data_IF_409327673503
#
_entry.id   IF_409327673503
#
_cell.length_a   1.000
_cell.length_b   1.000
_cell.length_c   1.000
_cell.angle_alpha   90.00
_cell.angle_beta   90.00
_cell.angle_gamma   90.00
#
_symmetry.space_group_name_H-M   'P 1'
#
loop_
_entity.id
_entity.type
_entity.pdbx_description
1 polymer ?
#
# COMPACT_ATOMS: atom_id res chain seq x y z
N UNK A 1 12.21 16.38 16.87
CA UNK A 1 11.04 16.21 16.74
C UNK A 1 10.77 14.77 17.31
N UNK A 2 10.24 14.46 18.17
CA UNK A 2 10.11 12.97 18.91
C UNK A 2 8.79 12.07 18.74
N UNK A 3 9.42 11.32 17.01
CA UNK A 3 8.33 10.59 16.13
C UNK A 3 9.50 9.14 15.70
N UNK A 4 8.98 8.27 15.63
CA UNK A 4 9.43 7.27 15.86
C UNK A 4 9.24 6.86 14.19
N UNK A 5 10.10 6.97 13.17
CA UNK A 5 10.64 6.96 12.15
C UNK A 5 10.51 5.47 11.27
N UNK A 6 10.47 5.37 10.31
CA UNK A 6 9.76 4.42 9.53
C UNK A 6 11.52 3.50 9.35
N UNK A 7 12.38 4.52 9.06
CA UNK A 7 13.46 4.04 9.03
C UNK A 7 14.46 3.23 10.51
N UNK A 8 14.09 3.90 11.99
CA UNK A 8 14.02 3.58 12.91
C UNK A 8 13.10 2.28 13.09
N UNK A 9 12.47 2.07 12.74
CA UNK A 9 11.33 0.80 13.01
C UNK A 9 11.89 -0.35 12.32
N UNK A 10 12.42 0.16 10.74
CA UNK A 10 13.09 -0.88 9.70
C UNK A 10 14.22 -1.52 10.52
N UNK A 11 15.05 -0.79 10.73
CA UNK A 11 16.37 -1.14 11.72
C UNK A 11 16.27 -2.00 13.04
N UNK A 12 15.31 -1.65 13.87
CA UNK A 12 14.44 -2.82 15.04
C UNK A 12 14.10 -3.89 14.44
N UNK A 13 13.18 -4.16 13.71
CA UNK A 13 12.29 -5.19 12.84
C UNK A 13 13.26 -6.23 12.06
N UNK A 14 14.54 -5.94 11.60
CA UNK A 14 15.40 -6.49 10.68
C UNK A 14 16.35 -6.65 10.93
N UNK A 15 16.78 -5.56 11.94
CA UNK A 15 18.42 -5.38 12.10
C UNK A 15 19.62 -5.21 10.86
N UNK A 16 18.89 -4.56 10.01
CA UNK A 16 19.76 -4.24 8.63
C UNK A 16 18.97 -2.86 8.28
N UNK A 17 19.76 -2.49 7.05
CA UNK A 17 19.00 -1.05 6.15
C UNK A 17 18.09 -1.90 5.41
N UNK A 18 16.97 -1.84 5.11
CA UNK A 18 15.80 -2.16 4.27
C UNK A 18 15.34 -1.03 3.24
N UNK A 19 15.23 -1.24 1.70
CA UNK A 19 14.38 -0.23 1.29
C UNK A 19 13.61 -1.01 0.65
N UNK A 20 12.32 -0.13 0.31
CA UNK A 20 11.30 0.00 -0.57
C UNK A 20 11.51 0.06 -2.17
N UNK A 21 10.52 -1.18 -2.79
CA UNK A 21 11.09 -1.20 -3.90
C UNK A 21 9.79 -1.14 -4.58
N UNK A 22 9.40 -0.32 -5.78
CA UNK A 22 7.93 -0.19 -6.18
C UNK A 22 8.12 -1.10 -7.40
N UNK A 23 6.99 -1.50 -7.51
CA UNK A 23 6.47 -3.55 -8.21
C UNK A 23 5.08 -2.30 -8.73
N UNK A 24 4.76 -2.74 -9.69
CA UNK A 24 4.21 -2.63 -10.61
C UNK A 24 3.03 -4.12 -11.42
N UNK A 25 1.89 -3.79 -10.24
CA UNK A 25 1.46 -5.19 -10.24
C UNK A 25 0.28 -5.16 -11.33
N UNK A 26 -0.10 -4.20 -12.68
CA UNK A 26 -0.73 -4.17 -13.62
C UNK A 26 -2.51 -4.30 -13.07
N UNK A 27 -2.50 -3.45 -12.41
CA UNK A 27 -4.01 -3.06 -11.38
C UNK A 27 -4.63 -1.56 -12.13
N UNK A 28 -5.42 -1.36 -12.44
CA UNK A 28 -6.32 -0.54 -12.33
C UNK A 28 -7.15 0.34 -10.92
N UNK A 29 -7.96 0.81 -11.44
CA UNK A 29 -8.57 1.56 -10.06
C UNK A 29 -10.14 1.51 -10.60
N UNK A 30 -11.20 1.20 -9.44
CA UNK A 30 -12.79 1.19 -9.58
C UNK A 30 -13.06 3.10 -9.82
N UNK A 31 -12.20 3.87 -9.20
CA UNK A 31 -12.61 5.16 -9.76
C UNK A 31 -12.09 5.66 -11.30
N UNK A 32 -11.22 5.14 -11.67
CA UNK A 32 -10.54 5.19 -13.66
C UNK A 32 -11.44 4.09 -14.30
N UNK A 33 -11.68 2.80 -14.28
CA UNK A 33 -12.33 2.04 -15.26
C UNK A 33 -13.56 1.95 -15.45
N UNK A 34 -14.55 2.68 -14.94
CA UNK A 34 -15.84 3.20 -15.09
C UNK A 34 -16.80 2.75 -13.56
N UNK A 35 -16.18 1.56 -13.02
CA UNK A 35 -16.84 1.26 -11.93
C UNK A 35 -17.48 1.88 -11.19
N UNK A 36 -16.89 2.86 -10.60
CA UNK A 36 -17.16 4.22 -9.62
C UNK A 36 -16.72 5.08 -10.06
N UNK A 37 -16.22 5.06 -11.51
CA UNK A 37 -15.90 6.65 -11.88
C UNK A 37 -14.73 6.18 -13.05
N UNK A 38 -14.41 7.35 -13.98
CA UNK A 38 -13.40 7.52 -14.96
C UNK A 38 -12.34 8.40 -14.60
N UNK A 39 -12.68 9.33 -13.72
CA UNK A 39 -11.44 10.37 -13.43
C UNK A 39 -10.19 10.48 -12.59
N UNK A 40 -10.66 9.64 -11.62
CA UNK A 40 -9.66 9.10 -10.46
C UNK A 40 -9.51 10.29 -9.45
N UNK A 41 -9.42 9.97 -8.72
CA UNK A 41 -8.88 10.45 -7.31
C UNK A 41 -8.09 12.23 -7.79
N UNK A 42 -8.62 13.16 -7.25
CA UNK A 42 -7.80 14.65 -7.94
C UNK A 42 -6.41 14.66 -7.76
N UNK A 43 -5.80 13.52 -6.78
CA UNK A 43 -4.55 13.87 -6.44
C UNK A 43 -3.11 12.65 -6.91
N UNK A 44 -4.28 11.52 -7.46
CA UNK A 44 -3.18 10.62 -8.21
C UNK A 44 -3.38 11.20 -9.74
N UNK A 45 -1.84 10.81 -10.01
CA UNK A 45 -1.54 11.07 -11.43
C UNK A 45 -2.10 10.16 -12.49
N UNK A 46 -1.67 10.43 -13.46
CA UNK A 46 -1.99 9.19 -14.77
C UNK A 46 -1.34 7.81 -14.50
N UNK A 47 -0.19 7.76 -13.80
CA UNK A 47 0.29 6.42 -13.44
C UNK A 47 0.05 6.09 -12.02
N UNK A 48 -1.32 6.06 -11.71
CA UNK A 48 -1.69 5.78 -10.74
C UNK A 48 -1.12 5.97 -9.44
N UNK A 49 0.26 7.03 -9.37
CA UNK A 49 1.14 7.45 -8.06
C UNK A 49 2.01 5.88 -8.58
N UNK A 50 2.64 6.12 -9.68
CA UNK A 50 3.14 4.44 -9.39
C UNK A 50 4.92 5.13 -10.52
N UNK A 51 5.03 6.28 -10.43
CA UNK A 51 6.16 7.13 -11.47
C UNK A 51 7.28 6.24 -11.43
N UNK A 52 7.77 5.74 -10.20
CA UNK A 52 9.11 5.23 -10.07
C UNK A 52 8.69 3.55 -10.26
N UNK A 53 8.07 2.45 -10.22
CA UNK A 53 7.42 1.84 -10.55
C UNK A 53 8.23 1.12 -11.72
N UNK A 54 8.20 -0.11 -12.01
CA UNK A 54 8.71 -0.75 -12.94
C UNK A 54 7.86 -0.50 -14.40
N UNK A 55 8.30 -0.79 -15.15
CA UNK A 55 7.48 -1.59 -16.80
C UNK A 55 6.76 -2.53 -16.35
N UNK A 56 5.03 -2.78 -16.20
CA UNK A 56 3.97 -3.87 -15.90
C UNK A 56 4.19 -5.05 -16.84
N UNK A 57 4.93 -4.54 -17.81
CA UNK A 57 5.16 -5.88 -19.05
C UNK A 57 6.46 -7.02 -18.43
N UNK A 58 7.36 -6.71 -17.60
CA UNK A 58 8.11 -7.26 -16.67
C UNK A 58 7.35 -8.19 -15.91
N UNK A 59 8.07 -9.49 -15.79
CA UNK A 59 7.53 -10.33 -14.24
C UNK A 59 7.84 -9.73 -12.86
N UNK A 60 7.40 -9.60 -12.19
CA UNK A 60 7.53 -9.84 -10.68
C UNK A 60 9.04 -9.78 -10.41
N UNK A 61 9.42 -10.78 -11.04
CA UNK A 61 11.35 -11.54 -10.73
C UNK A 61 11.91 -10.11 -11.29
N UNK A 62 11.85 -9.49 -12.22
CA UNK A 62 12.42 -9.39 -13.28
C UNK A 62 12.44 -7.53 -13.12
N UNK A 63 11.23 -7.07 -12.56
CA UNK A 63 11.49 -5.88 -12.05
C UNK A 63 11.63 -5.77 -10.49
N UNK A 64 11.55 -6.71 -9.50
CA UNK A 64 12.37 -6.85 -8.49
C UNK A 64 14.31 -6.77 -8.76
N UNK A 65 14.64 -7.37 -10.08
CA UNK A 65 16.18 -7.26 -10.03
C UNK A 65 15.89 -5.78 -10.49
N UNK A 66 15.82 -5.59 -11.52
CA UNK A 66 16.00 -4.07 -12.27
C UNK A 66 15.77 -3.16 -11.16
N UNK A 67 15.13 -3.06 -9.90
CA UNK A 67 15.31 -2.15 -8.62
C UNK A 67 16.02 -2.42 -7.94
N UNK A 68 16.66 -3.23 -7.68
CA UNK A 68 17.93 -3.58 -7.00
C UNK A 68 18.98 -3.30 -7.32
N UNK A 69 19.04 -3.57 -8.86
CA UNK A 69 20.04 -3.10 -9.59
C UNK A 69 20.73 -1.24 -9.79
N UNK A 70 19.41 -0.81 -9.66
CA UNK A 70 19.29 0.56 -9.19
C UNK A 70 19.60 1.25 -7.82
N UNK A 71 19.31 0.41 -6.44
CA UNK A 71 19.75 0.62 -5.32
C UNK A 71 20.79 0.68 -5.31
N UNK A 72 21.68 -0.93 -5.34
CA UNK A 72 23.05 -1.20 -5.44
C UNK A 72 23.82 -0.07 -5.92
N UNK A 73 23.56 0.34 -7.02
CA UNK A 73 24.45 1.71 -7.39
C UNK A 73 24.55 2.92 -6.28
N UNK A 74 23.56 3.11 -5.11
CA UNK A 74 23.65 3.80 -4.37
C UNK A 74 23.79 3.45 -3.05
N UNK A 75 23.53 2.29 -2.47
CA UNK A 75 23.61 1.80 -1.47
C UNK A 75 24.15 0.31 -1.33
N UNK A 76 24.98 -0.15 -0.05
CA UNK A 76 25.16 -2.24 -0.05
C UNK A 76 23.72 -2.48 0.51
N UNK A 77 22.49 -2.36 0.25
CA UNK A 77 21.49 -2.45 1.05
C UNK A 77 21.36 -4.12 0.32
N UNK A 78 21.13 -5.05 1.72
CA UNK A 78 20.91 -6.16 1.25
C UNK A 78 19.33 -6.90 1.14
N UNK A 79 18.37 -5.93 2.10
CA UNK A 79 17.02 -6.23 2.08
C UNK A 79 16.10 -5.39 1.68
N UNK A 80 14.91 -5.72 1.32
CA UNK A 80 13.86 -4.75 0.44
C UNK A 80 12.71 -5.46 0.36
N UNK A 81 11.11 -4.07 1.27
CA UNK A 81 10.35 -4.49 0.97
C UNK A 81 9.50 -4.63 -0.63
N UNK A 82 8.81 -5.29 -1.07
CA UNK A 82 7.67 -5.34 -2.48
C UNK A 82 6.99 -4.26 -2.34
N UNK A 83 6.93 -3.31 -2.71
CA UNK A 83 5.69 -2.43 -2.32
C UNK A 83 5.35 -2.01 -4.41
N UNK A 84 3.81 -2.83 -3.97
CA UNK A 84 2.86 -3.02 -4.68
C UNK A 84 2.04 -1.30 -4.42
N UNK A 85 2.40 -0.79 -5.81
CA UNK A 85 2.42 1.09 -5.70
C UNK A 85 1.01 1.56 -6.41
N UNK A 86 1.56 1.14 -8.19
CA UNK A 86 0.51 1.41 -8.82
C UNK A 86 -1.02 1.17 -8.62
N UNK A 87 -2.43 2.37 -8.60
CA UNK A 87 -3.56 2.16 -8.54
C UNK A 87 -3.99 1.80 -7.39
N UNK A 88 -4.75 0.27 -7.12
CA UNK A 88 -5.45 -0.31 -6.57
C UNK A 88 -5.23 -1.73 -6.45
N UNK A 89 -4.56 -2.07 -5.50
CA UNK A 89 -3.18 -3.48 -5.92
C UNK A 89 -4.01 -5.01 -5.18
N UNK A 90 -5.09 -4.29 -4.81
CA UNK A 90 -6.57 -5.91 -4.57
C UNK A 90 -7.34 -5.93 -5.48
N UNK A 91 -7.13 -4.94 -6.40
CA UNK A 91 -8.36 -4.85 -7.59
C UNK A 91 -8.03 -6.05 -8.68
N UNK A 92 -8.32 -7.24 -8.32
CA UNK A 92 -7.96 -7.87 -9.25
C UNK A 92 -8.61 -9.45 -9.12
N UNK A 93 -8.93 -10.26 -9.74
CA UNK A 93 -9.02 -11.86 -9.68
C UNK A 93 -7.69 -11.94 -8.53
N UNK A 94 -8.54 -13.27 -7.24
CA UNK A 94 -8.06 -13.50 -6.10
C UNK A 94 -6.89 -14.83 -6.67
N UNK A 95 -6.71 -15.14 -7.79
CA UNK A 95 -5.86 -16.36 -8.21
C UNK A 95 -4.88 -15.33 -8.80
N UNK A 96 -5.02 -14.04 -9.57
CA UNK A 96 -3.95 -13.53 -9.83
C UNK A 96 -2.70 -12.88 -8.95
N UNK A 97 -3.67 -11.98 -7.65
CA UNK A 97 -3.20 -11.66 -6.78
C UNK A 97 -2.09 -12.18 -6.35
N UNK A 98 -2.46 -13.57 -5.78
CA UNK A 98 -2.04 -14.66 -5.44
C UNK A 98 -0.81 -15.08 -6.08
N UNK A 99 -0.61 -15.33 -7.80
CA UNK A 99 0.45 -15.51 -8.09
C UNK A 99 1.38 -14.51 -8.11
N UNK A 100 1.42 -13.02 -8.18
CA UNK A 100 1.94 -11.77 -8.65
C UNK A 100 2.76 -11.61 -6.89
N UNK A 101 1.64 -11.87 -5.74
CA UNK A 101 2.36 -11.78 -4.23
C UNK A 101 3.38 -13.03 -4.20
N UNK A 102 2.97 -14.38 -4.56
CA UNK A 102 3.91 -15.39 -4.38
C UNK A 102 5.07 -15.14 -5.29
N UNK A 103 5.13 -15.00 -6.17
CA UNK A 103 6.01 -14.27 -6.81
C UNK A 103 7.19 -13.75 -6.21
N UNK A 104 6.80 -12.02 -5.45
CA UNK A 104 7.32 -11.39 -4.86
C UNK A 104 8.06 -11.63 -3.14
N UNK A 105 6.92 -12.15 -2.58
CA UNK A 105 7.35 -12.77 -1.25
C UNK A 105 8.51 -13.99 -1.35
N UNK A 106 8.63 -14.70 -2.44
CA UNK A 106 9.53 -15.62 -2.48
C UNK A 106 10.66 -15.38 -2.91
N UNK A 107 11.06 -14.41 -3.35
CA UNK A 107 12.04 -13.42 -3.58
C UNK A 107 12.76 -14.02 -2.10
N UNK A 108 14.41 -14.37 -2.21
CA UNK A 108 14.96 -14.21 -1.18
C UNK A 108 15.57 -13.10 -0.24
N UNK A 109 15.76 -11.61 -1.15
CA UNK A 109 15.80 -10.30 -0.59
C UNK A 109 14.85 -9.84 0.17
N UNK A 110 13.51 -9.92 -0.34
CA UNK A 110 12.50 -9.69 0.12
C UNK A 110 12.05 -10.27 1.51
N UNK A 111 11.82 -9.12 2.17
CA UNK A 111 11.96 -9.11 3.76
C UNK A 111 10.26 -9.01 4.19
N UNK A 112 9.46 -8.04 3.55
CA UNK A 112 8.40 -7.95 3.26
C UNK A 112 7.45 -7.56 1.98
N UNK A 113 6.21 -8.13 2.25
CA UNK A 113 5.12 -7.27 1.29
C UNK A 113 4.72 -5.64 1.51
N UNK A 114 4.67 -4.87 0.77
CA UNK A 114 3.76 -3.56 1.11
C UNK A 114 2.70 -3.49 0.03
N UNK A 115 1.50 -2.98 0.36
CA UNK A 115 0.56 -3.30 -0.58
C UNK A 115 -0.48 -2.24 -0.82
N UNK A 116 -0.25 -1.12 -1.38
CA UNK A 116 -1.19 0.00 -1.37
C UNK A 116 -2.59 -0.28 -2.26
N UNK A 117 -3.91 0.18 -1.65
CA UNK A 117 -4.93 -0.17 -1.73
C UNK A 117 -5.86 0.72 -1.19
N UNK A 118 -7.30 0.11 -1.77
CA UNK A 118 -8.54 0.67 -1.54
C UNK A 118 -9.31 0.56 -0.33
N UNK A 119 -9.56 0.55 0.83
CA UNK A 119 -10.39 -0.15 1.68
C UNK A 119 -11.99 -0.69 0.96
N UNK A 120 -12.47 -0.30 -0.01
CA UNK A 120 -13.32 -0.70 -0.55
C UNK A 120 -13.15 -2.38 -1.69
N UNK A 121 -11.97 -2.37 -1.73
CA UNK A 121 -11.19 -3.27 -2.53
C UNK A 121 -10.64 -4.38 -1.75
N UNK A 122 -11.37 -5.22 -0.52
CA UNK A 122 -10.33 -6.08 0.74
C UNK A 122 -11.89 -7.09 0.61
N UNK A 123 -12.13 -7.20 -0.32
CA UNK A 123 -13.09 -8.62 0.24
C UNK A 123 -12.63 -9.67 1.07
N UNK A 124 -13.59 -10.71 1.40
CA UNK A 124 -12.68 -12.11 2.06
C UNK A 124 -12.01 -12.54 1.78
N UNK A 125 -12.24 -13.23 0.16
CA UNK A 125 -11.09 -13.87 -0.21
C UNK A 125 -9.33 -13.06 -0.56
N UNK A 126 -9.46 -11.75 -0.74
CA UNK A 126 -8.28 -11.06 -0.52
C UNK A 126 -7.52 -10.91 0.54
N UNK A 127 -8.18 -10.80 1.66
CA UNK A 127 -8.53 -11.09 3.15
C UNK A 127 -7.45 -12.22 3.65
N UNK A 128 -8.73 -13.38 3.23
CA UNK A 128 -7.75 -14.89 3.42
C UNK A 128 -6.52 -15.04 2.94
N UNK A 129 -6.22 -14.64 1.49
CA UNK A 129 -4.95 -14.68 0.86
C UNK A 129 -3.70 -13.51 1.63
N UNK A 130 -4.35 -12.67 1.86
CA UNK A 130 -3.42 -11.91 2.88
C UNK A 130 -2.49 -12.41 4.31
N UNK A 131 -3.63 -13.06 4.78
CA UNK A 131 -3.53 -13.88 5.79
C UNK A 131 -2.74 -14.94 5.96
N UNK A 132 -2.82 -16.03 4.94
CA UNK A 132 -1.75 -16.90 4.30
C UNK A 132 -0.65 -16.02 4.26
N UNK A 133 -0.17 -15.18 3.41
CA UNK A 133 1.00 -14.53 2.80
C UNK A 133 1.82 -13.74 4.09
N UNK A 134 1.14 -13.56 4.81
CA UNK A 134 1.38 -12.62 6.04
C UNK A 134 1.80 -14.10 7.29
N UNK A 135 1.60 -15.19 7.11
CA UNK A 135 2.54 -16.20 7.97
C UNK A 135 3.72 -16.91 6.93
N UNK A 136 4.13 -16.33 5.98
CA UNK A 136 5.05 -16.53 5.28
C UNK A 136 6.25 -15.50 5.42
N UNK A 137 6.00 -14.29 5.02
CA UNK A 137 6.70 -12.85 5.75
C UNK A 137 5.48 -11.98 6.40
N UNK A 138 6.13 -11.10 6.80
CA UNK A 138 5.06 -9.89 6.66
C UNK A 138 4.54 -8.70 5.74
N UNK A 139 3.05 -9.16 5.92
CA UNK A 139 2.44 -7.93 4.96
C UNK A 139 1.90 -6.91 5.59
N UNK A 140 2.46 -5.95 5.10
CA UNK A 140 1.24 -4.48 5.17
C UNK A 140 0.75 -4.09 4.15
N UNK A 141 -0.72 -3.34 4.70
CA UNK A 141 -1.29 -2.80 3.77
C UNK A 141 -1.00 -1.34 3.72
N UNK A 142 -0.65 -0.66 3.04
CA UNK A 142 -0.95 0.91 3.02
C UNK A 142 -2.38 1.15 2.27
N UNK A 143 -3.37 1.59 3.27
CA UNK A 143 -4.26 1.54 3.04
C UNK A 143 -4.76 3.58 2.71
N UNK A 144 -5.53 3.64 2.00
CA UNK A 144 -5.97 5.38 1.93
C UNK A 144 -7.43 5.47 2.62
N UNK A 145 -6.97 6.38 3.62
CA UNK A 145 -7.57 7.04 4.45
C UNK A 145 -8.17 8.63 4.07
N UNK A 146 -7.04 9.06 3.18
CA UNK A 146 -6.91 10.97 2.92
C UNK A 146 -7.25 11.69 3.89
N UNK A 147 -8.42 11.53 4.31
CA UNK A 147 -9.19 12.35 5.42
C UNK A 147 -10.30 11.77 6.34
N UNK A 148 -10.80 12.53 7.48
CA UNK A 148 -11.69 11.64 7.97
C UNK A 148 -12.89 12.85 7.44
N UNK A 149 -12.55 13.99 7.07
CA UNK A 149 -13.67 14.66 6.44
C UNK A 149 -14.24 14.41 5.28
N UNK A 150 -15.71 14.47 5.49
CA UNK A 150 -16.37 14.13 4.29
C UNK A 150 -16.30 15.17 2.96
N UNK A 151 -16.26 16.13 3.41
CA UNK A 151 -16.30 17.53 2.42
C UNK A 151 -14.62 17.46 1.70
N UNK A 152 -14.00 17.15 2.28
CA UNK A 152 -12.65 16.64 1.58
C UNK A 152 -12.26 15.93 1.05
N UNK A 153 -13.29 14.85 1.34
CA UNK A 153 -13.28 13.20 1.12
C UNK A 153 -13.91 13.54 -0.38
N UNK A 154 -15.13 14.08 -0.45
CA UNK A 154 -15.80 14.14 -1.41
C UNK A 154 -14.89 15.20 -2.46
N UNK A 155 -14.53 16.15 -2.37
CA UNK A 155 -13.11 17.15 -2.95
C UNK A 155 -12.17 16.31 -3.83
N UNK A 156 -11.86 15.72 -3.18
CA UNK A 156 -11.20 14.61 -3.80
C UNK A 156 -10.99 12.94 -4.12
N UNK A 157 -12.34 13.15 -4.61
CA UNK A 157 -13.34 12.04 -5.24
C UNK A 157 -12.24 11.06 -4.66
N UNK A 158 -13.04 10.68 -3.47
CA UNK A 158 -12.43 8.97 -2.73
C UNK A 158 -13.30 8.20 -2.93
N UNK A 159 -14.33 8.45 -3.05
CA UNK A 159 -15.45 7.68 -3.44
C UNK A 159 -15.99 6.86 -2.64
N UNK A 160 -15.67 6.57 -1.05
CA UNK A 160 -15.87 5.74 -0.21
C UNK A 160 -15.78 6.66 1.34
N UNK A 161 -17.08 5.96 1.96
CA UNK A 161 -17.24 6.79 3.51
C UNK A 161 -16.15 6.16 4.29
N UNK A 162 -16.26 7.34 5.55
CA UNK A 162 -15.13 6.84 6.63
C UNK A 162 -15.48 4.87 6.49
N UNK A 163 -16.93 4.71 7.20
CA UNK A 163 -16.98 3.58 7.81
C UNK A 163 -16.67 2.56 7.35
N UNK A 164 -16.49 2.16 6.17
CA UNK A 164 -15.19 1.44 4.95
C UNK A 164 -14.25 1.19 5.09
N UNK A 165 -13.33 2.46 5.44
CA UNK A 165 -12.06 2.63 5.91
C UNK A 165 -12.10 1.70 7.30
N UNK A 166 -12.71 2.19 8.28
CA UNK A 166 -12.47 1.34 9.53
C UNK A 166 -13.06 0.01 9.52
N UNK A 167 -14.34 -0.57 8.85
CA UNK A 167 -14.12 -2.00 8.77
C UNK A 167 -13.35 -2.39 7.99
N UNK A 168 -12.08 -2.03 6.89
CA UNK A 168 -11.03 -2.68 6.38
C UNK A 168 -10.33 -2.47 7.59
N UNK A 169 -9.75 -1.40 7.96
CA UNK A 169 -8.60 -1.67 9.13
C UNK A 169 -9.28 -2.95 10.37
N UNK A 170 -10.20 -3.01 10.63
CA UNK A 170 -10.44 -3.58 11.27
C UNK A 170 -10.30 -5.38 11.10
N UNK A 171 -10.90 -5.35 9.82
CA UNK A 171 -10.69 -6.68 9.42
C UNK A 171 -9.11 -7.03 9.32
N UNK A 172 -8.45 -5.85 9.34
CA UNK A 172 -6.88 -6.59 8.70
C UNK A 172 -5.88 -6.66 9.75
N UNK A 173 -6.54 -5.87 11.15
CA UNK A 173 -5.91 -6.02 12.32
C UNK A 173 -6.30 -7.54 12.91
N UNK A 174 -7.31 -8.45 12.48
CA UNK A 174 -8.01 -9.19 13.07
C UNK A 174 -7.15 -10.56 12.32
N UNK A 175 -7.11 -10.30 11.24
CA UNK A 175 -5.94 -11.43 10.45
C UNK A 175 -4.14 -11.41 10.51
N UNK A 176 -4.28 -10.24 11.79
CA UNK A 176 -2.74 -9.69 12.24
C UNK A 176 -1.69 -9.10 10.88
N UNK A 177 -2.89 -8.58 9.99
CA UNK A 177 -2.14 -7.77 8.91
C UNK A 177 -1.82 -6.80 9.27
N UNK A 178 -0.60 -5.75 9.07
CA UNK A 178 -0.09 -4.31 9.61
C UNK A 178 -0.51 -3.19 8.72
N UNK A 179 -1.31 -2.45 9.29
CA UNK A 179 -2.16 -1.21 8.40
C UNK A 179 -0.76 -0.22 8.74
N UNK A 180 -0.65 0.78 7.02
CA UNK A 180 -0.15 2.15 7.14
C UNK A 180 -0.99 2.74 6.72
N UNK A 181 -1.36 3.82 7.28
CA UNK A 181 -2.51 4.59 6.90
C UNK A 181 -2.26 5.77 6.05
N UNK A 182 -2.74 6.06 4.79
CA UNK A 182 -2.00 7.12 4.07
C UNK A 182 -2.91 8.18 4.41
N UNK A 183 -2.57 9.62 4.62
CA UNK A 183 -2.90 10.66 4.71
C UNK A 183 -2.82 12.08 4.11
N UNK A 184 -3.16 12.96 3.35
CA UNK A 184 -3.17 14.46 2.88
C UNK A 184 -3.40 14.98 3.99
N UNK A 185 -2.43 15.94 3.90
CA UNK A 185 -2.58 16.81 4.81
C UNK A 185 -2.72 18.21 3.86
N UNK A 186 -3.41 19.56 4.48
CA UNK A 186 -3.67 20.40 3.61
C UNK A 186 -4.64 20.57 2.48
N UNK A 187 -5.55 19.76 2.59
CA UNK A 187 -6.61 19.52 1.51
C UNK A 187 -7.61 20.76 2.42
N UNK A 188 -8.42 21.37 1.21
CA UNK A 188 -9.28 22.22 1.18
C UNK A 188 -10.68 21.65 2.35
N UNK A 189 -10.91 22.85 3.38
CA UNK A 189 -11.93 22.15 4.32
C UNK A 189 -11.36 20.86 5.74
N UNK A 190 -9.89 20.91 5.54
CA UNK A 190 -9.63 20.35 6.38
C UNK A 190 -8.71 20.98 7.13
N UNK A 191 -8.63 20.84 8.57
CA UNK A 191 -8.11 21.36 9.94
C UNK A 191 -6.41 20.21 9.96
N UNK A 192 -5.13 21.01 10.47
CA UNK A 192 -4.26 19.89 10.36
C UNK A 192 -3.98 19.71 11.26
N UNK A 193 -4.79 20.01 12.68
CA UNK A 193 -4.93 19.11 14.27
C UNK A 193 -5.75 17.93 14.10
N UNK A 194 -6.95 17.75 13.50
CA UNK A 194 -8.08 16.57 13.18
C UNK A 194 -7.37 15.56 12.20
N UNK A 195 -6.30 15.80 11.20
CA UNK A 195 -5.43 14.55 10.89
C UNK A 195 -4.27 14.09 11.99
N UNK A 196 -3.99 14.60 12.80
CA UNK A 196 -3.05 14.33 13.50
C UNK A 196 -3.65 13.93 14.79
N UNK A 197 -4.97 14.38 15.07
CA UNK A 197 -5.62 13.49 16.16
C UNK A 197 -6.71 12.47 15.68
N UNK A 198 -5.83 11.66 15.05
CA UNK A 198 -7.00 10.19 14.84
C UNK A 198 -6.49 9.37 15.63
N UNK A 199 -7.47 9.02 16.51
CA UNK A 199 -7.56 7.81 17.89
C UNK A 199 -6.56 7.26 17.40
N UNK A 200 -5.23 6.98 17.99
CA UNK A 200 -4.40 6.06 17.87
C UNK A 200 -4.33 4.85 18.88
N UNK A 201 -5.75 4.39 18.90
CA UNK A 201 -5.95 2.96 19.34
C UNK A 201 -5.77 2.21 18.38
N UNK A 202 -5.26 2.40 17.02
CA UNK A 202 -4.55 1.41 16.17
C UNK A 202 -3.00 1.24 16.80
N UNK A 203 -2.95 0.43 17.87
CA UNK A 203 -1.36 -0.03 18.10
C UNK A 203 -0.86 0.14 16.65
N UNK A 204 0.50 1.12 16.34
CA UNK A 204 1.77 0.78 15.53
C UNK A 204 2.13 -0.54 15.93
#
# INVERSE_FOLDING_TARGET
>A
MNYYSLNKYLNNTFAEKVYKISINGNMTCPNRDGTLGTKGCIFCSRGGSGEFAADALLSIHEQIQQAKQRIRKKSDCKKYIAYFQPFTNTYAPTEYLEKIFTEAISEPDIVALSIATRPDCLGNNVLGLLEKLNKIKPVWVELGLQTIHEKSADYIRRMYPLSVYDSAAENLHKIGVNVITHLILGLPNAVSYTHLTLPTNSRV
#
